data_IF_909512244112
#
_entry.id   IF_909512244112
#
_cell.length_a   1.000
_cell.length_b   1.000
_cell.length_c   1.000
_cell.angle_alpha   90.00
_cell.angle_beta   90.00
_cell.angle_gamma   90.00
#
_symmetry.space_group_name_H-M   'P 1'
#
loop_
_entity.id
_entity.type
_entity.pdbx_description
1 polymer ?
#
# COMPACT_ATOMS: atom_id res chain seq x y z
N UNK A 1 -0.48 -8.66 -2.13
CA UNK A 1 -1.40 -7.60 -3.42
C UNK A 1 -0.07 -7.43 -4.46
N UNK A 2 -0.70 -7.50 -5.44
CA UNK A 2 0.23 -7.38 -6.77
C UNK A 2 0.24 -6.28 -7.71
N UNK A 3 0.94 -5.60 -8.41
CA UNK A 3 1.45 -4.33 -8.88
C UNK A 3 1.55 -4.88 -10.40
N UNK A 4 1.08 -3.81 -11.34
CA UNK A 4 1.46 -4.21 -12.55
C UNK A 4 1.88 -2.79 -13.28
N UNK A 5 2.37 -2.93 -14.10
CA UNK A 5 3.42 -1.44 -14.44
C UNK A 5 3.10 -0.97 -15.96
N UNK A 6 3.22 -0.14 -16.38
CA UNK A 6 2.60 0.58 -17.81
C UNK A 6 1.41 0.84 -18.45
N UNK A 7 1.16 1.95 -19.13
CA UNK A 7 -0.25 2.54 -19.69
C UNK A 7 -1.49 1.30 -19.31
N UNK A 8 -2.30 1.81 -18.78
CA UNK A 8 -3.53 0.64 -18.62
C UNK A 8 -3.75 0.29 -19.85
N UNK A 9 -3.73 1.08 -21.18
CA UNK A 9 -4.32 1.11 -22.17
C UNK A 9 -3.28 -0.45 -23.06
N UNK A 10 -2.32 -0.58 -22.55
CA UNK A 10 -1.05 -1.62 -22.92
C UNK A 10 -1.36 -3.08 -22.13
N UNK A 11 -1.84 -3.09 -20.95
CA UNK A 11 -1.84 -4.01 -19.91
C UNK A 11 -2.49 -5.18 -20.24
N UNK A 12 -2.77 -6.20 -19.93
CA UNK A 12 -4.08 -7.34 -19.51
C UNK A 12 -5.06 -7.11 -19.07
N UNK A 13 -6.21 -6.88 -19.50
CA UNK A 13 -7.15 -6.57 -18.83
C UNK A 13 -8.09 -7.61 -17.79
N UNK A 14 -6.93 -8.98 -18.43
CA UNK A 14 -7.25 -10.00 -17.20
C UNK A 14 -6.60 -9.98 -15.64
N UNK A 15 -5.58 -9.08 -15.81
CA UNK A 15 -4.45 -8.90 -14.75
C UNK A 15 -4.99 -8.02 -14.50
N UNK A 16 -5.86 -6.94 -14.79
CA UNK A 16 -5.39 -5.56 -14.69
C UNK A 16 -6.93 -6.23 -13.40
N UNK A 17 -8.19 -6.65 -13.38
CA UNK A 17 -9.19 -7.32 -13.02
C UNK A 17 -8.69 -7.87 -11.64
N UNK A 18 -7.58 -9.21 -11.80
CA UNK A 18 -7.32 -10.21 -10.89
C UNK A 18 -5.89 -9.46 -10.20
N UNK A 19 -5.31 -7.47 -10.35
CA UNK A 19 -4.97 -7.06 -9.45
C UNK A 19 -6.33 -6.29 -8.40
N UNK A 20 -7.29 -6.16 -9.12
CA UNK A 20 -8.20 -5.01 -8.36
C UNK A 20 -9.44 -6.34 -7.64
N UNK A 21 -9.55 -7.43 -7.85
CA UNK A 21 -10.36 -8.77 -7.26
C UNK A 21 -8.83 -8.82 -5.80
N UNK A 22 -7.83 -8.80 -6.21
CA UNK A 22 -6.71 -9.26 -5.01
C UNK A 22 -7.04 -8.43 -3.91
N UNK A 23 -6.49 -6.98 -4.55
CA UNK A 23 -6.15 -5.79 -4.08
C UNK A 23 -7.02 -5.23 -2.82
N UNK A 24 -8.38 -5.02 -3.76
CA UNK A 24 -9.64 -4.60 -3.25
C UNK A 24 -10.11 -5.08 -2.46
N UNK A 25 -10.97 -6.00 -3.14
CA UNK A 25 -11.99 -7.18 -2.99
C UNK A 25 -11.58 -7.59 -1.93
N UNK A 26 -10.75 -8.79 -2.20
CA UNK A 26 -9.46 -9.67 -0.82
C UNK A 26 -9.65 -9.23 0.06
N UNK A 27 -9.20 -7.34 0.33
CA UNK A 27 -9.15 -6.81 1.23
C UNK A 27 -10.85 -6.75 2.19
N UNK A 28 -11.48 -6.09 1.25
CA UNK A 28 -13.10 -5.98 2.15
C UNK A 28 -13.43 -7.01 2.83
N UNK A 29 -13.77 -8.17 1.84
CA UNK A 29 -14.31 -9.05 2.28
C UNK A 29 -13.46 -9.99 3.54
N UNK A 30 -12.08 -10.07 3.36
CA UNK A 30 -12.06 -10.30 4.59
C UNK A 30 -12.24 -9.51 5.98
N UNK A 31 -12.35 -8.36 5.64
CA UNK A 31 -12.69 -7.31 6.76
C UNK A 31 -14.00 -7.55 7.01
N UNK A 32 -14.87 -7.95 6.15
CA UNK A 32 -16.59 -8.04 6.54
C UNK A 32 -16.18 -9.26 7.34
N UNK A 33 -15.65 -10.11 6.91
CA UNK A 33 -15.99 -11.66 7.36
C UNK A 33 -15.33 -11.51 8.93
N UNK A 34 -14.65 -10.95 9.34
CA UNK A 34 -13.72 -11.15 10.55
C UNK A 34 -14.36 -10.20 11.50
N UNK A 35 -14.92 -9.17 10.95
CA UNK A 35 -15.14 -7.93 12.16
C UNK A 35 -16.73 -7.82 12.83
N UNK A 36 -17.67 -9.09 12.53
CA UNK A 36 -18.21 -8.94 13.09
C UNK A 36 -18.15 -9.53 14.43
N UNK A 37 -17.01 -10.59 14.07
CA UNK A 37 -16.97 -11.70 15.41
C UNK A 37 -15.79 -10.72 16.57
N UNK A 38 -15.00 -9.81 16.01
CA UNK A 38 -14.27 -8.80 16.63
C UNK A 38 -15.23 -7.99 17.32
N UNK A 39 -16.02 -7.21 16.83
CA UNK A 39 -17.01 -6.57 17.54
C UNK A 39 -17.63 -6.93 18.71
N UNK A 40 -18.67 -8.00 18.66
CA UNK A 40 -18.99 -9.17 19.30
C UNK A 40 -18.49 -9.20 20.79
N UNK A 41 -17.15 -9.81 20.66
CA UNK A 41 -16.33 -10.02 21.74
C UNK A 41 -15.58 -8.37 22.17
N UNK A 42 -15.83 -7.29 21.65
CA UNK A 42 -15.00 -6.07 22.14
C UNK A 42 -13.83 -6.35 21.85
N UNK A 43 -12.91 -7.13 20.92
CA UNK A 43 -11.52 -7.67 20.84
C UNK A 43 -10.92 -7.94 19.45
N UNK A 44 -10.36 -7.35 18.82
CA UNK A 44 -9.50 -7.94 17.46
C UNK A 44 -8.57 -6.58 17.35
N UNK A 45 -7.70 -7.22 16.12
CA UNK A 45 -6.85 -6.41 15.42
C UNK A 45 -6.77 -6.82 14.02
N UNK A 46 -6.88 -5.82 13.04
CA UNK A 46 -6.83 -5.58 11.82
C UNK A 46 -5.60 -4.66 11.66
N UNK A 47 -4.84 -5.78 10.19
CA UNK A 47 -3.42 -5.02 9.90
C UNK A 47 -3.54 -5.11 8.53
N UNK A 48 -3.73 -4.06 8.25
CA UNK A 48 -4.42 -3.09 6.06
C UNK A 48 -2.64 -3.44 5.71
N UNK A 49 -2.64 -3.97 4.59
CA UNK A 49 -1.30 -3.69 3.69
C UNK A 49 -1.54 -2.73 2.52
N UNK A 50 -1.64 -1.48 3.28
CA UNK A 50 -2.01 -0.29 2.06
C UNK A 50 -0.39 -0.05 1.17
N UNK A 51 -0.28 1.06 1.37
CA UNK A 51 1.18 1.22 0.06
C UNK A 51 1.37 2.98 0.52
N UNK A 52 2.51 3.68 0.07
CA UNK A 52 2.84 5.02 -0.12
C UNK A 52 2.46 5.49 -1.36
N UNK A 53 2.46 4.37 -2.60
CA UNK A 53 1.43 4.56 -3.74
C UNK A 53 0.15 4.93 -3.67
N UNK A 54 -0.41 4.15 -2.64
CA UNK A 54 -1.67 5.14 -2.54
C UNK A 54 -2.08 6.62 -2.12
N UNK A 55 -1.10 6.77 -1.77
CA UNK A 55 -1.08 8.21 -1.48
C UNK A 55 -0.98 9.64 -2.49
N UNK A 56 -0.71 9.06 -3.84
CA UNK A 56 -1.16 9.98 -5.16
C UNK A 56 -1.23 9.36 -6.42
N UNK A 57 -1.54 10.32 -7.42
CA UNK A 57 -1.75 9.30 -8.66
C UNK A 57 -0.44 8.97 -9.07
N UNK A 58 -0.41 8.05 -9.85
CA UNK A 58 0.84 7.36 -10.32
C UNK A 58 0.46 7.26 -11.44
N UNK A 59 0.57 7.45 -13.07
CA UNK A 59 0.87 7.47 -14.07
C UNK A 59 1.57 5.95 -14.97
N UNK A 60 1.22 5.06 -15.53
CA UNK A 60 1.96 3.84 -15.75
C UNK A 60 1.70 2.74 -14.58
N UNK A 61 0.91 3.26 -13.42
CA UNK A 61 1.24 2.08 -12.25
C UNK A 61 -0.42 2.62 -11.77
N UNK A 62 -1.29 2.96 -12.58
CA UNK A 62 -2.66 3.92 -12.42
C UNK A 62 -3.20 2.96 -11.18
N UNK A 63 -4.09 1.55 -11.50
CA UNK A 63 -4.48 0.69 -10.81
C UNK A 63 -4.08 -0.25 -9.71
N UNK A 64 -2.60 0.04 -9.29
CA UNK A 64 -2.02 0.02 -7.88
C UNK A 64 -2.14 0.96 -7.48
N UNK A 65 -1.98 1.66 -8.13
CA UNK A 65 -1.93 3.30 -6.86
C UNK A 65 -3.58 2.98 -6.40
N UNK A 66 -4.63 3.12 -7.85
CA UNK A 66 -6.17 3.60 -6.88
C UNK A 66 -6.23 2.18 -5.80
N UNK A 67 -5.87 0.99 -6.29
CA UNK A 67 -5.88 -0.08 -5.42
C UNK A 67 -5.48 0.06 -3.90
N UNK A 68 -4.64 1.10 -3.76
CA UNK A 68 -3.38 1.03 -2.50
C UNK A 68 -4.37 2.38 -2.01
N UNK A 69 -4.66 3.71 -2.88
CA UNK A 69 -5.49 4.12 -2.32
C UNK A 69 -6.62 3.99 -1.88
N UNK A 70 -7.73 2.89 -2.05
CA UNK A 70 -8.76 1.71 -1.38
C UNK A 70 -8.09 1.67 -0.25
N UNK A 71 -7.16 0.94 -0.20
CA UNK A 71 -6.59 0.35 0.76
C UNK A 71 -6.32 1.66 2.16
N UNK A 72 -5.50 2.30 1.88
CA UNK A 72 -5.20 3.71 2.77
C UNK A 72 -6.65 3.99 3.14
N UNK A 73 -7.65 4.44 2.27
CA UNK A 73 -8.64 5.06 2.88
C UNK A 73 -9.46 4.33 3.25
N UNK A 74 -9.60 2.90 3.13
CA UNK A 74 -10.85 2.37 3.96
C UNK A 74 -10.51 1.92 5.19
N UNK A 75 -9.00 1.71 5.35
CA UNK A 75 -8.69 1.57 6.70
C UNK A 75 -8.66 2.87 7.43
N UNK A 76 -8.12 3.78 7.13
CA UNK A 76 -8.73 5.15 8.16
C UNK A 76 -9.87 5.43 8.69
N UNK A 77 -10.84 5.07 7.69
CA UNK A 77 -12.14 5.07 7.79
C UNK A 77 -12.67 4.02 9.04
N UNK A 78 -12.64 2.57 8.67
CA UNK A 78 -12.75 1.82 9.39
C UNK A 78 -12.70 1.78 10.48
N UNK A 79 -10.86 2.11 10.89
CA UNK A 79 -10.67 2.52 12.61
C UNK A 79 -11.58 3.60 13.09
N UNK A 80 -11.79 4.63 12.26
CA UNK A 80 -13.00 5.41 12.89
C UNK A 80 -13.84 5.12 13.49
N UNK A 81 -14.67 4.22 12.71
CA UNK A 81 -15.66 3.50 12.81
C UNK A 81 -15.53 2.63 14.54
N UNK A 82 -14.77 1.86 14.47
CA UNK A 82 -14.51 0.78 15.53
C UNK A 82 -13.91 0.94 16.37
N UNK A 83 -13.25 1.74 16.74
CA UNK A 83 -11.94 1.97 17.74
C UNK A 83 -12.44 2.32 18.93
N UNK A 84 -13.38 2.48 18.98
CA UNK A 84 -14.33 2.53 20.28
C UNK A 84 -15.27 1.40 20.70
N UNK A 85 -15.03 0.56 20.29
CA UNK A 85 -15.68 -0.92 19.97
C UNK A 85 -14.46 -2.21 20.75
N UNK A 86 -13.71 -1.67 21.01
CA UNK A 86 -12.18 -2.46 21.48
C UNK A 86 -11.56 -3.24 20.29
N UNK A 87 -11.88 -2.72 18.95
CA UNK A 87 -10.82 -3.50 17.50
C UNK A 87 -9.61 -1.94 17.33
N UNK A 88 -9.12 -2.93 17.14
CA UNK A 88 -7.50 -2.06 16.68
C UNK A 88 -7.61 -2.04 15.08
N UNK A 89 -7.69 -0.97 14.47
CA UNK A 89 -7.15 -1.23 12.52
C UNK A 89 -6.05 -0.17 12.56
N UNK A 90 -4.96 -0.67 11.99
CA UNK A 90 -3.71 -0.20 11.55
C UNK A 90 -3.93 0.00 10.24
N UNK A 91 -3.39 1.07 9.29
CA UNK A 91 -2.98 0.52 8.15
C UNK A 91 -1.36 1.06 8.50
N UNK A 92 -0.55 -0.28 7.54
CA UNK A 92 0.66 -0.13 7.37
C UNK A 92 0.71 0.43 5.60
N UNK A 93 2.06 1.36 5.52
CA UNK A 93 1.88 2.14 4.26
C UNK A 93 3.44 2.35 4.22
N UNK A 94 3.60 1.10 3.20
CA UNK A 94 5.62 1.20 3.07
C UNK A 94 5.62 1.80 1.94
N UNK A 95 7.03 2.62 1.83
CA UNK A 95 7.86 2.68 0.84
C UNK A 95 8.25 1.06 0.10
N UNK A 96 8.98 1.32 -0.58
CA UNK A 96 10.05 0.42 -1.13
C UNK A 96 10.58 -0.92 -0.32
N UNK A 97 9.75 -2.11 0.02
CA UNK A 97 10.39 -3.36 0.95
C UNK A 97 10.87 -4.57 -0.24
N UNK A 98 12.12 -4.97 0.56
CA UNK A 98 12.96 -6.14 -0.11
C UNK A 98 12.32 -7.12 -0.06
N UNK A 99 11.77 -7.76 -0.58
CA UNK A 99 10.68 -8.94 -0.61
C UNK A 99 11.70 -10.06 -1.49
N UNK A 100 11.45 -11.53 -1.08
CA UNK A 100 11.73 -12.40 -1.92
C UNK A 100 10.33 -12.39 -3.40
N UNK A 101 10.32 -11.53 -4.48
CA UNK A 101 9.66 -12.18 -5.27
C UNK A 101 9.78 -13.38 -6.29
N UNK A 102 9.12 -13.70 -6.39
CA UNK A 102 9.16 -15.11 -7.28
C UNK A 102 9.84 -15.12 -8.78
N UNK A 103 9.61 -13.69 -9.28
CA UNK A 103 9.80 -13.56 -10.27
C UNK A 103 11.31 -11.83 -10.81
N UNK A 104 12.28 -12.82 -11.21
CA UNK A 104 13.24 -11.95 -10.75
C UNK A 104 13.77 -11.12 -11.85
N UNK A 105 12.78 -10.54 -13.12
CA UNK A 105 12.73 -9.57 -14.22
C UNK A 105 11.99 -8.74 -13.88
N UNK A 106 11.03 -8.57 -13.10
CA UNK A 106 9.98 -7.31 -12.83
C UNK A 106 11.09 -6.51 -11.03
N UNK A 107 11.59 -8.01 -10.53
CA UNK A 107 12.38 -7.33 -9.32
C UNK A 107 13.57 -6.45 -9.68
N UNK A 108 14.67 -6.96 -11.09
CA UNK A 108 15.83 -6.77 -11.40
C UNK A 108 15.49 -5.47 -12.03
N UNK A 109 14.16 -4.87 -12.76
CA UNK A 109 14.16 -3.35 -13.11
C UNK A 109 13.39 -2.53 -11.94
N UNK A 110 12.88 -2.79 -10.50
CA UNK A 110 12.31 -2.00 -9.75
C UNK A 110 13.66 -1.88 -8.83
N UNK A 111 14.04 -2.97 -8.59
CA UNK A 111 15.84 -2.47 -7.99
C UNK A 111 16.81 -1.82 -8.58
N UNK A 112 16.75 -1.58 -10.10
CA UNK A 112 17.57 -0.88 -10.57
C UNK A 112 17.00 0.96 -10.87
N UNK A 113 15.92 1.21 -10.39
CA UNK A 113 15.17 2.13 -10.01
C UNK A 113 15.06 2.71 -8.96
N UNK A 114 15.39 2.09 -7.85
CA UNK A 114 15.21 2.47 -6.71
C UNK A 114 16.69 2.27 -5.94
N UNK A 115 16.63 3.37 -5.43
CA UNK A 115 18.47 3.65 -4.15
C UNK A 115 18.20 2.55 -3.09
N UNK A 116 19.41 2.14 -3.23
CA UNK A 116 19.30 1.26 -1.90
C UNK A 116 18.96 1.23 -0.94
N UNK A 117 19.36 3.17 -0.43
CA UNK A 117 19.12 3.81 0.62
C UNK A 117 17.96 3.70 1.29
N UNK A 118 16.57 3.72 0.12
CA UNK A 118 15.37 3.35 0.10
C UNK A 118 14.50 2.10 0.64
N UNK A 119 15.36 0.72 0.05
CA UNK A 119 15.00 -0.02 0.80
C UNK A 119 15.04 -0.59 2.10
N UNK A 120 13.52 -0.94 2.85
CA UNK A 120 13.19 -1.52 3.97
C UNK A 120 13.24 -2.61 3.84
N UNK A 121 13.82 -3.27 4.93
CA UNK A 121 14.01 -4.90 5.31
C UNK A 121 12.86 -5.40 6.15
N UNK A 122 12.24 -6.63 5.32
CA UNK A 122 10.72 -7.44 5.92
C UNK A 122 11.00 -7.61 7.61
N UNK A 123 11.73 -8.04 7.87
CA UNK A 123 11.26 -8.39 8.85
C UNK A 123 11.44 -7.34 10.27
N UNK A 124 11.69 -5.63 9.99
CA UNK A 124 12.13 -4.55 10.15
C UNK A 124 10.53 -4.27 10.43
N UNK A 125 10.02 -4.49 8.66
CA UNK A 125 8.34 -3.45 8.05
C UNK A 125 7.87 -4.54 8.84
N UNK A 126 7.45 -5.99 9.30
CA UNK A 126 6.32 -6.72 10.29
C UNK A 126 6.90 -6.26 11.10
N UNK A 127 7.43 -6.35 12.20
CA UNK A 127 7.87 -5.95 13.77
C UNK A 127 7.08 -4.20 14.10
N UNK A 128 7.60 -3.86 13.40
CA UNK A 128 7.19 -1.91 13.12
C UNK A 128 5.10 -2.35 13.02
N UNK A 129 5.19 -2.93 12.22
CA UNK A 129 3.64 -3.01 11.76
C UNK A 129 2.61 -3.76 13.33
N UNK A 130 3.24 -4.51 13.76
CA UNK A 130 2.33 -5.61 14.76
C UNK A 130 3.17 -5.01 16.39
N UNK A 131 3.61 -3.90 16.12
CA UNK A 131 3.72 -2.94 17.45
C UNK A 131 3.02 -2.07 17.20
N UNK A 132 2.94 -1.24 15.78
CA UNK A 132 2.22 -0.31 15.95
C UNK A 132 0.39 -0.84 15.96
N UNK A 133 -0.12 -1.83 15.42
CA UNK A 133 -1.56 -2.54 15.56
C UNK A 133 -1.74 -2.99 17.17
N UNK A 134 -0.81 -3.42 18.19
CA UNK A 134 -0.73 -3.90 19.50
C UNK A 134 -0.77 -2.22 19.74
N UNK A 135 -0.24 -1.24 19.56
CA UNK A 135 -0.40 0.28 20.34
C UNK A 135 -1.39 0.85 19.81
N UNK A 136 -2.57 0.22 18.98
CA UNK A 136 -3.37 1.04 18.35
C UNK A 136 -3.39 1.92 17.58
N UNK A 137 -2.03 1.97 17.18
CA UNK A 137 -1.37 3.32 15.39
C UNK A 137 -2.32 3.04 14.57
N UNK A 138 -3.10 4.63 14.52
CA UNK A 138 -3.70 4.72 12.57
C UNK A 138 -3.22 4.09 11.88
N UNK A 139 -1.73 4.66 11.78
CA UNK A 139 -0.80 4.57 10.40
C UNK A 139 0.25 4.11 10.84
N UNK A 140 1.25 3.09 10.18
CA UNK A 140 2.81 3.13 10.63
C UNK A 140 3.48 2.94 8.91
N UNK A 141 4.71 3.77 8.82
CA UNK A 141 4.94 4.01 7.71
C UNK A 141 6.99 3.60 7.56
N UNK A 142 7.34 2.45 7.98
CA UNK A 142 8.68 2.02 7.66
C UNK A 142 9.57 3.21 7.34
N UNK A 143 10.77 3.33 7.87
CA UNK A 143 11.65 3.94 7.25
C UNK A 143 11.91 5.50 7.66
N UNK A 144 12.16 6.50 7.70
CA UNK A 144 12.59 7.70 7.83
C UNK A 144 11.88 8.67 6.08
N UNK A 145 13.01 8.10 5.47
CA UNK A 145 13.20 8.92 4.42
C UNK A 145 11.86 8.32 3.77
N UNK A 146 10.92 6.90 4.03
CA UNK A 146 9.60 6.66 3.42
C UNK A 146 8.62 7.55 3.97
N UNK A 147 8.86 7.69 5.41
CA UNK A 147 7.61 8.69 6.03
C UNK A 147 7.74 9.94 5.67
N UNK A 148 9.14 10.53 5.29
CA UNK A 148 9.15 12.41 4.87
C UNK A 148 8.43 11.74 3.56
N UNK A 149 8.36 11.20 2.27
CA UNK A 149 8.00 10.95 1.14
C UNK A 149 6.68 10.92 1.50
N UNK A 150 6.00 9.96 2.00
CA UNK A 150 4.61 9.57 2.17
C UNK A 150 3.80 11.14 2.97
N UNK A 151 4.67 11.67 4.01
CA UNK A 151 4.05 13.06 4.32
C UNK A 151 4.09 14.33 3.31
N UNK A 152 5.06 14.15 2.82
CA UNK A 152 5.18 15.30 1.30
C UNK A 152 4.46 14.64 0.05
N UNK A 153 3.98 13.70 -0.17
CA UNK A 153 3.09 13.17 -1.08
C UNK A 153 2.02 13.57 -0.64
N UNK A 154 1.66 13.45 0.54
CA UNK A 154 0.51 13.42 0.99
C UNK A 154 -0.17 15.27 0.94
N UNK A 155 0.49 16.49 1.38
CA UNK A 155 0.48 17.44 1.07
C UNK A 155 0.53 18.25 0.08
N UNK A 156 1.66 17.83 -1.15
CA UNK A 156 1.95 18.27 -2.13
C UNK A 156 0.56 18.60 -3.22
N UNK A 157 0.52 19.54 -3.56
CA UNK A 157 0.04 19.32 -5.11
C UNK A 157 0.30 18.98 -6.15
N UNK A 158 -0.89 18.30 -6.24
CA UNK A 158 -1.15 16.38 -7.46
C UNK A 158 -0.65 17.25 -8.62
N UNK A 159 -1.08 18.44 -9.30
CA UNK A 159 -0.03 18.89 -10.40
C UNK A 159 1.31 19.08 -10.56
N UNK A 160 1.48 18.91 -9.51
CA UNK A 160 3.65 19.09 -8.73
C UNK A 160 3.88 17.39 -8.89
N UNK A 161 3.32 16.79 -8.43
CA UNK A 161 3.87 15.40 -7.94
C UNK A 161 3.63 14.80 -8.99
N UNK A 162 2.74 14.60 -9.96
CA UNK A 162 2.23 13.25 -10.74
C UNK A 162 3.13 13.53 -11.85
N UNK A 163 3.53 14.40 -12.40
CA UNK A 163 4.27 14.41 -13.52
C UNK A 163 5.59 13.87 -13.21
N UNK A 164 6.30 13.98 -12.18
CA UNK A 164 7.42 13.87 -11.87
C UNK A 164 7.39 12.64 -11.06
N UNK A 165 6.81 11.88 -10.21
CA UNK A 165 6.68 10.46 -10.30
C UNK A 165 5.90 9.45 -11.53
N UNK A 166 5.29 10.46 -12.65
CA UNK A 166 4.96 9.46 -14.01
C UNK A 166 6.56 9.55 -14.32
N UNK A 167 7.42 10.50 -14.39
CA UNK A 167 8.05 10.27 -15.07
C UNK A 167 9.33 9.29 -14.88
N UNK A 168 9.18 8.53 -13.21
CA UNK A 168 10.17 7.77 -12.69
C UNK A 168 9.27 6.06 -13.12
N UNK A 169 8.18 6.34 -13.33
CA UNK A 169 7.05 4.86 -13.45
C UNK A 169 7.07 4.76 -15.00
N UNK A 170 7.21 6.07 -15.90
CA UNK A 170 7.55 5.34 -17.32
C UNK A 170 8.60 4.30 -17.75
N UNK A 171 9.71 4.72 -16.94
CA UNK A 171 10.78 3.99 -17.07
C UNK A 171 10.97 2.48 -16.46
N UNK A 172 9.83 2.42 -15.19
CA UNK A 172 9.34 0.98 -15.35
C UNK A 172 8.33 0.46 -16.14
N UNK A 173 7.75 0.37 -16.96
CA UNK A 173 6.48 0.16 -17.54
C UNK A 173 7.09 -0.33 -18.84
N UNK A 174 8.42 -0.14 -19.36
CA UNK A 174 8.72 -0.07 -20.62
C UNK A 174 8.38 1.05 -21.66
N UNK A 175 8.93 1.26 -22.38
CA UNK A 175 8.66 2.04 -23.56
C UNK A 175 7.55 1.22 -24.87
#
# INVERSE_FOLDING_TARGET
GTATFGPVAKLDPAGEKAQVQLNVLGVHDLVLAVLPGMLARRAGGILISGSAAGNSPIPNNATYAATKAFANTFSESLRGEVKKDGVHVTLLAPGPVRTELPDESEQSLVERLIPDFLWINTEYTARLSLDALEHNKMRVVPGVTSKAMSVASGYAPRAIVTPIVGAVYKKLGGD
#
